data_IF_538533846494
#
_entry.id   IF_538533846494
#
_cell.length_a   1.000
_cell.length_b   1.000
_cell.length_c   1.000
_cell.angle_alpha   90.00
_cell.angle_beta   90.00
_cell.angle_gamma   90.00
#
_symmetry.space_group_name_H-M   'P 1'
#
loop_
_entity.id
_entity.type
_entity.pdbx_description
1 polymer ?
#
# COMPACT_ATOMS: atom_id res chain seq x y z
N UNK A 1 -23.30 19.18 -66.20
CA UNK A 1 -23.59 18.24 -65.64
C UNK A 1 -22.01 17.62 -65.28
N UNK A 2 -22.04 17.08 -64.17
CA UNK A 2 -20.95 16.66 -63.27
C UNK A 2 -19.51 17.34 -63.21
N UNK A 3 -18.26 17.39 -62.12
CA UNK A 3 -19.14 17.06 -60.65
C UNK A 3 -17.74 17.41 -59.71
N UNK A 4 -17.79 18.91 -59.32
CA UNK A 4 -16.49 18.87 -58.11
C UNK A 4 -16.06 18.03 -57.68
N UNK A 5 -14.81 17.10 -57.50
CA UNK A 5 -14.70 16.83 -55.89
C UNK A 5 -13.90 17.09 -55.19
N UNK A 6 -14.97 18.35 -54.09
CA UNK A 6 -14.01 18.51 -52.72
C UNK A 6 -12.91 17.19 -52.31
N UNK A 7 -12.08 17.26 -52.14
CA UNK A 7 -11.50 16.42 -51.47
C UNK A 7 -11.26 16.98 -49.65
N UNK A 8 -11.63 15.84 -48.97
CA UNK A 8 -11.61 16.51 -47.83
C UNK A 8 -10.35 16.44 -47.10
N UNK A 9 -10.33 17.31 -46.36
CA UNK A 9 -8.90 17.89 -45.35
C UNK A 9 -8.49 16.57 -45.25
N UNK A 10 -7.19 15.68 -45.05
CA UNK A 10 -6.87 14.61 -43.92
C UNK A 10 -6.93 14.91 -42.77
N UNK A 11 -8.14 14.65 -41.85
CA UNK A 11 -8.11 14.12 -40.51
C UNK A 11 -6.46 14.30 -40.05
N UNK A 12 -5.62 15.37 -38.40
CA UNK A 12 -5.03 14.96 -38.22
C UNK A 12 -5.29 14.00 -36.96
N UNK A 13 -5.69 13.04 -36.98
CA UNK A 13 -5.61 11.81 -35.72
C UNK A 13 -4.60 12.38 -34.19
N UNK A 14 -5.27 13.61 -33.71
CA UNK A 14 -4.47 13.62 -32.76
C UNK A 14 -3.99 12.23 -32.13
N UNK A 15 -2.57 12.41 -32.19
CA UNK A 15 -2.14 10.59 -31.46
C UNK A 15 -2.05 11.44 -29.73
N UNK A 16 -3.72 10.49 -29.07
CA UNK A 16 -3.79 10.44 -28.27
C UNK A 16 -2.59 9.49 -27.34
N UNK A 17 -1.71 10.55 -26.93
CA UNK A 17 -0.59 9.79 -25.83
C UNK A 17 -1.34 9.34 -25.10
N UNK A 18 -1.18 8.06 -25.10
CA UNK A 18 -2.00 6.91 -23.88
C UNK A 18 -0.83 7.33 -22.30
N UNK A 19 -1.17 8.38 -21.38
CA UNK A 19 -1.00 8.10 -20.73
C UNK A 19 -0.56 6.99 -19.66
N UNK A 20 0.42 6.46 -19.71
CA UNK A 20 0.49 4.97 -18.85
C UNK A 20 -0.02 5.52 -17.15
N UNK A 21 -0.61 4.28 -17.01
CA UNK A 21 -1.70 3.90 -15.76
C UNK A 21 -0.98 4.94 -14.20
N UNK A 22 0.59 4.54 -14.34
CA UNK A 22 1.24 5.28 -13.61
C UNK A 22 1.57 6.95 -13.24
N UNK A 23 0.52 7.85 -13.87
CA UNK A 23 0.75 8.92 -14.13
C UNK A 23 -0.26 9.96 -12.60
N UNK A 24 -0.70 8.82 -11.82
CA UNK A 24 -2.04 9.27 -11.13
C UNK A 24 -1.20 8.18 -10.02
N UNK A 25 -0.05 7.74 -9.76
CA UNK A 25 0.21 7.16 -8.28
C UNK A 25 0.16 8.11 -7.77
N UNK A 26 -0.27 8.31 -6.69
CA UNK A 26 -0.27 9.28 -5.49
C UNK A 26 1.14 9.03 -4.86
N UNK A 27 1.66 10.05 -4.50
CA UNK A 27 3.04 9.61 -3.98
C UNK A 27 3.15 9.19 -2.26
N UNK A 28 4.10 8.11 -2.32
CA UNK A 28 4.02 7.73 -1.09
C UNK A 28 4.16 8.91 -0.20
N UNK A 29 3.61 8.67 1.53
CA UNK A 29 3.65 9.39 2.76
C UNK A 29 4.84 9.68 3.04
N UNK A 30 5.23 11.05 3.42
CA UNK A 30 6.89 11.43 3.41
C UNK A 30 7.05 11.95 5.08
N UNK A 31 7.99 11.09 5.69
CA UNK A 31 8.50 11.21 6.80
C UNK A 31 7.74 10.65 7.83
N UNK A 32 7.14 11.17 9.04
CA UNK A 32 6.34 10.75 10.10
C UNK A 32 5.02 10.75 9.76
N UNK A 33 3.94 9.85 9.86
CA UNK A 33 2.24 10.15 10.08
C UNK A 33 2.13 10.75 11.27
N UNK A 34 1.38 11.71 11.23
CA UNK A 34 1.05 12.67 12.00
C UNK A 34 -0.57 13.11 11.93
N UNK A 35 -1.28 13.96 12.59
CA UNK A 35 -2.91 14.39 12.55
C UNK A 35 -3.10 16.12 12.49
N UNK A 36 -3.72 16.64 11.55
CA UNK A 36 -3.96 17.91 11.92
C UNK A 36 -6.16 18.01 12.43
N UNK A 37 -6.30 18.20 13.58
CA UNK A 37 -7.49 17.89 13.99
C UNK A 37 -8.16 16.21 13.88
N UNK A 38 -9.18 15.98 12.91
CA UNK A 38 -9.50 14.84 12.42
C UNK A 38 -8.66 14.04 11.40
N UNK A 39 -7.75 14.69 10.59
CA UNK A 39 -7.08 14.03 9.64
C UNK A 39 -5.79 13.18 9.83
N UNK A 40 -5.38 12.42 9.31
CA UNK A 40 -4.05 11.97 9.08
C UNK A 40 -3.26 12.66 8.17
N UNK A 41 -2.04 12.94 8.68
CA UNK A 41 -1.16 13.81 7.38
C UNK A 41 0.17 13.45 7.57
N UNK A 42 1.00 13.06 6.24
CA UNK A 42 1.87 13.41 6.18
C UNK A 42 3.15 14.44 6.52
N UNK A 43 4.52 14.78 6.49
CA UNK A 43 5.53 15.49 7.60
C UNK A 43 5.18 16.46 5.42
N UNK A 44 4.56 16.79 4.85
CA UNK A 44 4.17 17.93 3.45
C UNK A 44 3.05 18.52 4.06
N UNK A 45 2.26 17.83 4.76
CA UNK A 45 1.16 18.33 4.91
C UNK A 45 -0.29 17.81 4.09
N UNK A 46 -0.27 16.23 3.59
CA UNK A 46 -1.14 16.20 2.73
C UNK A 46 -2.01 15.34 3.40
N UNK A 47 -3.28 15.38 3.02
CA UNK A 47 -4.31 14.37 4.34
C UNK A 47 -4.21 13.14 3.31
N UNK A 48 -4.12 12.06 4.49
CA UNK A 48 -3.54 10.54 4.00
C UNK A 48 -5.20 9.88 4.24
N UNK A 49 -5.31 9.36 3.21
CA UNK A 49 -6.71 8.46 2.85
C UNK A 49 -6.04 6.45 3.04
N UNK A 50 -6.09 6.16 4.15
CA UNK A 50 -5.35 4.85 3.77
C UNK A 50 -6.15 3.30 3.03
N UNK A 51 -5.79 3.05 2.10
CA UNK A 51 -6.59 1.90 1.46
C UNK A 51 -5.77 0.37 1.97
N UNK A 52 -5.70 -0.51 2.16
CA UNK A 52 -5.08 -1.38 3.02
C UNK A 52 -5.98 -2.94 3.55
N UNK A 53 -5.00 -3.47 4.20
CA UNK A 53 -5.38 -4.94 4.58
C UNK A 53 -4.67 -5.22 5.85
N UNK A 54 -5.69 -6.24 6.41
CA UNK A 54 -5.59 -6.94 7.99
C UNK A 54 -3.82 -8.18 7.53
N UNK A 55 -3.20 -8.08 8.28
CA UNK A 55 -2.65 -9.49 7.96
C UNK A 55 -2.30 -10.20 9.89
N UNK A 56 -3.20 -10.56 10.19
CA UNK A 56 -3.34 -11.30 11.78
C UNK A 56 -3.07 -13.05 11.94
N UNK A 57 -2.08 -13.28 12.25
CA UNK A 57 -1.57 -14.75 12.79
C UNK A 57 -2.25 -15.20 13.92
N UNK A 58 -3.32 -15.32 13.55
CA UNK A 58 -4.06 -15.99 15.24
C UNK A 58 -3.80 -17.27 16.02
N UNK A 59 -2.99 -18.20 15.25
CA UNK A 59 -3.20 -19.09 15.95
C UNK A 59 -1.14 -19.78 16.22
N UNK A 60 -0.68 -20.08 17.20
CA UNK A 60 0.44 -20.18 17.21
C UNK A 60 1.77 -20.55 16.18
N UNK A 61 2.89 -19.66 16.24
CA UNK A 61 3.78 -18.42 17.06
C UNK A 61 2.70 -17.40 17.03
N UNK A 62 1.73 -16.97 15.95
CA UNK A 62 1.48 -15.87 16.13
C UNK A 62 2.06 -14.58 15.34
N UNK A 63 3.02 -15.23 14.36
CA UNK A 63 3.58 -14.28 13.71
C UNK A 63 3.14 -14.49 12.11
N UNK A 64 2.60 -13.01 11.68
CA UNK A 64 2.88 -13.33 9.92
C UNK A 64 3.96 -14.10 9.42
N UNK A 65 5.32 -14.09 9.81
CA UNK A 65 5.92 -14.52 8.77
C UNK A 65 6.12 -16.70 9.52
N UNK A 66 5.42 -16.70 10.06
CA UNK A 66 4.80 -18.53 10.38
C UNK A 66 3.50 -18.87 9.62
N UNK A 67 2.80 -17.42 9.44
CA UNK A 67 1.87 -17.96 8.33
C UNK A 67 2.09 -17.53 6.97
N UNK A 68 3.41 -17.67 6.36
CA UNK A 68 3.98 -17.48 5.38
C UNK A 68 3.81 -16.04 4.96
N UNK A 69 3.89 -14.90 5.35
CA UNK A 69 3.83 -13.36 5.00
C UNK A 69 5.32 -13.01 4.57
N UNK A 70 5.86 -12.36 3.77
CA UNK A 70 7.19 -12.46 3.13
C UNK A 70 7.22 -10.93 2.14
N UNK A 71 8.19 -10.71 1.69
CA UNK A 71 8.60 -10.01 0.80
C UNK A 71 7.86 -9.83 -0.61
N UNK A 72 7.60 -11.09 -1.19
CA UNK A 72 7.13 -11.24 -1.81
C UNK A 72 5.26 -10.92 -2.08
N UNK A 73 4.71 -11.09 -1.13
CA UNK A 73 3.20 -10.66 -0.79
C UNK A 73 2.99 -9.39 -0.35
N UNK A 74 4.23 -8.85 0.35
CA UNK A 74 4.10 -7.07 0.41
C UNK A 74 4.35 -6.34 -1.33
N UNK A 75 5.23 -6.89 -1.86
CA UNK A 75 5.30 -6.13 -3.15
C UNK A 75 4.48 -6.47 -4.24
N UNK A 76 3.85 -7.64 -3.62
CA UNK A 76 1.71 -8.41 -4.62
C UNK A 76 0.95 -7.18 -4.14
N UNK A 77 0.50 -7.25 -2.50
CA UNK A 77 -0.19 -5.47 -1.91
C UNK A 77 0.47 -4.51 -2.95
N UNK A 78 1.56 -4.02 -3.02
CA UNK A 78 1.96 -2.72 -3.88
C UNK A 78 1.41 -2.80 -5.08
N UNK A 79 1.02 -4.17 -5.64
CA UNK A 79 1.36 -4.17 -7.11
C UNK A 79 -0.67 -4.07 -7.75
N UNK A 80 -0.85 -4.15 -6.44
CA UNK A 80 -2.61 -4.00 -6.38
C UNK A 80 -2.79 -2.39 -5.17
N UNK A 81 -1.99 -1.52 -5.62
CA UNK A 81 -1.94 -0.12 -5.20
C UNK A 81 -2.54 -0.47 -3.83
N UNK A 82 -2.34 -1.00 -2.96
CA UNK A 82 -2.33 -0.65 -1.66
C UNK A 82 -1.39 -0.45 -1.07
N UNK A 83 -1.05 0.52 0.30
CA UNK A 83 0.24 1.13 0.63
C UNK A 83 0.55 0.95 2.31
N UNK A 84 -1.17 0.20 2.70
CA UNK A 84 -0.78 0.34 4.30
C UNK A 84 -1.26 -1.52 4.64
N UNK A 85 -1.10 -2.04 5.52
CA UNK A 85 -1.26 -3.22 5.62
C UNK A 85 -1.71 -3.01 7.71
N UNK A 86 -2.35 -3.31 7.92
CA UNK A 86 -2.59 -3.29 9.80
C UNK A 86 -2.49 -5.03 9.70
N UNK A 87 -0.91 -5.21 10.66
CA UNK A 87 -0.60 -5.92 11.41
C UNK A 87 -0.75 -6.45 12.92
N UNK A 88 -1.68 -7.45 12.94
CA UNK A 88 -1.94 -7.76 14.09
C UNK A 88 -0.55 -8.18 15.74
N UNK A 89 -1.04 -7.70 16.26
CA UNK A 89 -0.36 -7.60 17.64
C UNK A 89 -0.94 -8.37 18.60
N UNK A 90 -0.90 -9.98 19.13
CA UNK A 90 -1.62 -10.59 19.69
C UNK A 90 -1.18 -10.49 21.18
N UNK A 91 -1.60 -10.37 22.43
CA UNK A 91 -1.23 -10.21 23.52
C UNK A 91 -0.43 -11.91 24.07
N UNK A 92 -1.16 -12.87 23.82
CA UNK A 92 -0.79 -14.14 24.09
C UNK A 92 0.50 -14.20 23.25
N UNK A 93 1.26 -13.71 22.24
CA UNK A 93 2.80 -13.98 21.80
C UNK A 93 3.45 -12.88 22.27
N UNK A 94 3.01 -11.51 22.61
CA UNK A 94 3.64 -10.21 22.96
C UNK A 94 4.36 -11.09 24.77
N UNK A 95 3.54 -11.13 25.48
CA UNK A 95 3.17 -11.81 26.80
C UNK A 95 2.74 -13.17 27.06
N UNK A 96 3.03 -13.90 26.54
CA UNK A 96 2.41 -15.75 27.02
C UNK A 96 2.57 -15.40 28.77
N UNK A 97 2.91 -15.13 28.93
CA UNK A 97 3.02 -15.18 30.77
C UNK A 97 3.32 -13.79 31.35
N UNK A 98 2.48 -13.33 32.57
CA UNK A 98 1.87 -12.22 33.16
C UNK A 98 3.55 -12.01 33.61
N UNK A 99 4.10 -10.60 33.44
CA UNK A 99 5.04 -9.76 33.42
C UNK A 99 6.64 -10.27 32.44
N UNK A 100 6.36 -11.54 31.84
CA UNK A 100 7.12 -11.58 30.79
C UNK A 100 6.91 -11.35 29.63
N UNK A 101 7.93 -10.87 28.86
CA UNK A 101 7.39 -10.06 27.36
C UNK A 101 8.46 -10.88 26.74
N UNK A 102 8.00 -11.78 25.42
CA UNK A 102 8.70 -12.20 24.54
C UNK A 102 9.28 -11.58 23.21
N UNK A 103 11.20 -11.38 23.49
CA UNK A 103 11.18 -10.53 23.01
C UNK A 103 11.79 -10.98 21.23
N UNK A 104 11.78 -12.28 21.28
CA UNK A 104 11.83 -13.40 19.96
C UNK A 104 10.52 -12.96 19.52
N UNK A 105 9.45 -12.80 20.23
CA UNK A 105 8.20 -12.49 18.81
C UNK A 105 7.93 -10.70 18.58
N UNK A 106 8.55 -10.24 19.37
CA UNK A 106 9.19 -8.72 18.78
C UNK A 106 9.92 -8.29 17.88
N UNK A 107 10.87 -9.20 17.48
CA UNK A 107 11.89 -9.22 16.46
C UNK A 107 11.24 -10.06 15.48
N UNK A 108 9.95 -10.89 15.39
CA UNK A 108 9.53 -11.37 14.61
C UNK A 108 8.59 -10.23 13.79
N UNK A 109 7.86 -9.85 14.43
CA UNK A 109 6.74 -8.81 14.45
C UNK A 109 7.55 -7.58 13.68
N UNK A 110 8.81 -7.38 14.28
CA UNK A 110 9.87 -6.29 13.36
C UNK A 110 9.83 -6.35 11.99
N UNK A 111 10.57 -8.05 11.85
CA UNK A 111 11.19 -8.03 10.26
C UNK A 111 9.41 -8.44 9.09
N UNK A 112 8.19 -8.49 9.99
CA UNK A 112 7.14 -8.09 9.21
C UNK A 112 7.39 -6.84 8.91
N UNK A 113 7.39 -5.87 9.46
CA UNK A 113 7.06 -4.27 9.27
C UNK A 113 8.60 -3.88 8.49
N UNK A 114 9.38 -4.25 8.76
CA UNK A 114 10.87 -4.25 7.65
C UNK A 114 10.30 -4.87 6.13
N UNK A 115 9.96 -5.47 5.83
CA UNK A 115 9.56 -6.49 4.43
C UNK A 115 9.06 -6.04 3.70
#
# INVERSE_FOLDING_TARGET
MALALAACSSNNAASVTQTTANEYASPLPTGLITHSGRWLTDSSGRVLLFHGVNIVAKEAPYTPVADGFSDADAAFLASLGFRVVRVGVLASGLMPSPGKVDLNYIKQIAITVTT
#
